data_IF_357115799196
#
_entry.id   IF_357115799196
#
_cell.length_a   1.000
_cell.length_b   1.000
_cell.length_c   1.000
_cell.angle_alpha   90.00
_cell.angle_beta   90.00
_cell.angle_gamma   90.00
#
_symmetry.space_group_name_H-M   'P 1'
#
loop_
_entity.id
_entity.type
_entity.pdbx_description
1 polymer ?
#
# COMPACT_ATOMS: atom_id res chain seq x y z
N UNK A 1 -24.83 24.87 7.74
CA UNK A 1 -23.85 25.38 7.33
C UNK A 1 -23.13 23.85 6.59
N UNK A 2 -23.25 23.87 5.12
CA UNK A 2 -22.71 22.10 5.32
C UNK A 2 -21.80 21.50 5.23
N UNK A 3 -21.83 20.75 5.98
CA UNK A 3 -20.96 19.77 6.10
C UNK A 3 -21.01 18.80 4.35
N UNK A 4 -19.92 19.35 3.23
CA UNK A 4 -20.00 18.39 2.02
C UNK A 4 -19.78 16.86 2.76
N UNK A 5 -20.78 16.31 2.43
CA UNK A 5 -20.59 15.01 2.66
C UNK A 5 -19.98 14.36 1.20
N UNK A 6 -18.87 14.15 0.98
CA UNK A 6 -18.86 13.65 -0.50
C UNK A 6 -18.81 12.19 0.10
N UNK A 7 -19.90 11.45 -1.57
CA UNK A 7 -19.91 10.51 -1.27
C UNK A 7 -18.84 9.63 -2.10
N UNK A 8 -17.98 8.94 -1.30
CA UNK A 8 -16.77 8.31 -2.22
C UNK A 8 -17.39 7.11 -2.14
N UNK A 9 -17.20 6.45 -3.21
CA UNK A 9 -18.08 5.24 -3.73
C UNK A 9 -16.64 4.36 -3.24
N UNK A 10 -17.43 3.50 -2.96
CA UNK A 10 -16.57 2.18 -2.42
C UNK A 10 -16.34 1.35 -3.56
N UNK A 11 -14.52 1.39 -3.59
CA UNK A 11 -14.23 0.98 -5.30
C UNK A 11 -15.16 -0.58 -5.05
N UNK A 12 -14.93 -1.51 -5.99
CA UNK A 12 -15.14 -3.10 -6.67
C UNK A 12 -13.53 -3.40 -6.58
N UNK A 13 -13.84 -4.90 -5.33
CA UNK A 13 -12.27 -5.48 -4.95
C UNK A 13 -12.73 -6.82 -5.50
N UNK A 14 -11.75 -7.21 -6.32
CA UNK A 14 -11.44 -8.34 -6.58
C UNK A 14 -11.15 -8.77 -5.69
N UNK A 15 -10.75 -10.14 -5.18
CA UNK A 15 -10.32 -11.00 -4.04
C UNK A 15 -9.34 -12.55 -4.24
N UNK A 16 -8.29 -12.51 -4.45
CA UNK A 16 -7.49 -13.68 -4.37
C UNK A 16 -6.63 -13.92 -2.87
N UNK A 17 -7.09 -15.65 -3.02
CA UNK A 17 -6.41 -15.94 -1.45
C UNK A 17 -5.06 -16.57 -1.98
N UNK A 18 -4.06 -16.47 -1.24
CA UNK A 18 -3.20 -17.15 -1.38
C UNK A 18 -2.88 -18.12 -0.12
N UNK A 19 -2.73 -19.60 -0.53
CA UNK A 19 -2.54 -20.92 0.54
C UNK A 19 -0.86 -20.58 1.02
N UNK A 20 -0.33 -20.47 2.28
CA UNK A 20 0.77 -20.32 2.17
C UNK A 20 2.10 -21.35 3.21
N UNK A 21 3.17 -21.09 3.21
CA UNK A 21 3.68 -22.42 4.24
C UNK A 21 3.18 -22.19 5.84
N UNK A 22 2.63 -23.31 6.08
CA UNK A 22 2.77 -23.35 7.69
C UNK A 22 3.88 -22.95 8.41
N UNK A 23 3.28 -22.16 9.25
CA UNK A 23 4.66 -21.61 10.39
C UNK A 23 4.04 -22.39 11.47
N UNK A 24 5.00 -22.23 13.01
CA UNK A 24 4.89 -22.72 14.60
C UNK A 24 3.64 -22.60 14.86
N UNK A 25 2.66 -21.61 14.30
CA UNK A 25 1.08 -21.65 14.63
C UNK A 25 -0.24 -22.41 14.13
N UNK A 26 0.82 -22.79 12.82
CA UNK A 26 -0.22 -23.93 11.51
C UNK A 26 -0.29 -23.09 10.68
N UNK A 27 -1.49 -23.75 9.61
CA UNK A 27 -1.61 -22.95 8.44
C UNK A 27 -1.43 -21.78 8.21
N UNK A 28 -1.18 -20.98 7.32
CA UNK A 28 -1.33 -19.73 6.53
C UNK A 28 -1.96 -19.26 5.38
N UNK A 29 -2.63 -18.14 5.08
CA UNK A 29 -3.22 -17.55 4.48
C UNK A 29 -3.14 -16.05 4.35
N UNK A 30 -2.55 -15.58 2.67
CA UNK A 30 -2.65 -14.03 2.61
C UNK A 30 -4.03 -14.11 1.73
N UNK A 31 -4.61 -12.51 1.77
CA UNK A 31 -5.75 -12.11 0.69
C UNK A 31 -5.21 -10.94 0.17
N UNK A 32 -5.01 -10.64 -1.12
CA UNK A 32 -4.87 -9.50 -2.27
C UNK A 32 -6.09 -9.50 -2.78
N UNK A 33 -6.75 -8.29 -2.44
CA UNK A 33 -7.96 -6.97 -2.84
C UNK A 33 -7.03 -6.63 -4.23
N UNK A 34 -7.64 -6.55 -4.94
CA UNK A 34 -7.33 -5.31 -6.26
C UNK A 34 -8.52 -4.72 -7.16
N UNK A 35 -8.44 -3.40 -7.35
CA UNK A 35 -9.20 -2.93 -7.64
C UNK A 35 -9.00 -1.98 -9.03
N UNK A 36 -9.42 -2.24 -9.85
CA UNK A 36 -9.03 -1.85 -11.53
C UNK A 36 -9.08 -0.47 -11.54
N UNK A 37 -8.45 0.17 -11.84
CA UNK A 37 -8.78 1.85 -12.76
C UNK A 37 -9.41 1.76 -14.14
N UNK A 38 -10.46 2.43 -14.57
CA UNK A 38 -11.03 3.02 -15.61
C UNK A 38 -10.59 3.66 -16.47
N UNK A 39 -9.20 4.43 -16.33
CA UNK A 39 -8.15 4.98 -16.88
C UNK A 39 -7.73 4.20 -17.95
N UNK A 40 -7.62 4.58 -19.21
CA UNK A 40 -7.39 3.99 -20.35
C UNK A 40 -5.73 4.68 -20.64
N UNK A 41 -5.02 3.38 -20.88
CA UNK A 41 -3.60 3.65 -20.61
C UNK A 41 -2.98 2.53 -21.59
N UNK A 42 -1.59 3.42 -22.33
CA UNK A 42 -0.65 1.91 -23.09
C UNK A 42 0.16 1.81 -22.08
N UNK A 43 0.42 2.85 -20.99
CA UNK A 43 1.60 2.40 -19.74
C UNK A 43 0.45 1.31 -18.41
N UNK A 44 0.64 0.23 -18.52
CA UNK A 44 0.07 -0.10 -17.24
C UNK A 44 0.55 0.24 -15.51
N UNK A 45 -0.20 0.83 -14.54
CA UNK A 45 0.17 1.35 -13.75
C UNK A 45 -0.16 0.73 -12.53
N UNK A 46 0.36 -0.47 -11.75
CA UNK A 46 -0.03 -0.36 -10.39
C UNK A 46 0.63 -0.45 -9.36
N UNK A 47 -0.62 -0.35 -8.28
CA UNK A 47 0.46 -0.28 -6.71
C UNK A 47 0.33 -1.25 -5.68
N UNK A 48 1.19 -1.85 -5.20
CA UNK A 48 0.95 -2.54 -3.60
C UNK A 48 0.95 -1.86 -2.25
N UNK A 49 -0.16 -1.92 -1.95
CA UNK A 49 -0.24 -1.43 -0.89
C UNK A 49 -0.28 -2.33 0.55
N UNK A 50 1.00 -2.36 1.09
CA UNK A 50 1.17 -3.11 2.42
C UNK A 50 0.85 -2.25 4.13
N UNK A 51 -0.20 -2.82 4.81
CA UNK A 51 -0.49 -2.46 5.71
C UNK A 51 0.73 -2.59 7.23
N UNK A 52 0.34 -1.39 8.31
CA UNK A 52 0.99 -1.75 9.44
C UNK A 52 0.55 -2.63 10.55
N UNK A 53 1.20 -2.33 11.15
CA UNK A 53 0.92 -3.32 12.87
C UNK A 53 -0.61 -2.89 13.53
N UNK A 54 -1.17 -3.87 13.78
CA UNK A 54 -2.64 -3.81 13.97
C UNK A 54 -3.87 -3.66 12.97
N UNK A 55 -2.79 -3.14 12.13
CA UNK A 55 -3.92 -3.12 10.86
C UNK A 55 -4.06 -3.97 9.41
N UNK A 56 -5.12 -3.46 8.98
CA UNK A 56 -5.55 -4.92 7.38
C UNK A 56 -6.45 -3.84 6.53
N UNK A 57 -6.04 -3.86 4.97
CA UNK A 57 -6.83 -2.56 4.15
C UNK A 57 -8.32 -2.35 4.17
N UNK A 58 -8.69 -1.28 4.76
CA UNK A 58 -9.96 -0.40 5.03
C UNK A 58 -9.97 0.80 4.05
N UNK A 59 -9.29 1.32 3.90
CA UNK A 59 -8.23 2.77 3.20
C UNK A 59 -9.22 3.11 2.08
N UNK A 60 -10.49 2.89 1.68
CA UNK A 60 -10.84 3.38 0.19
C UNK A 60 -11.09 4.51 -0.43
N UNK A 61 -10.74 5.25 0.48
CA UNK A 61 -10.10 6.43 -0.21
C UNK A 61 -8.73 6.93 -0.35
N UNK A 62 -7.94 5.79 0.05
CA UNK A 62 -6.64 6.04 -0.46
C UNK A 62 -6.58 5.09 -1.88
N UNK A 63 -7.24 4.48 -2.04
CA UNK A 63 -7.65 3.19 -3.31
C UNK A 63 -8.15 4.18 -4.17
N UNK A 64 -9.19 4.79 -3.83
CA UNK A 64 -9.97 5.70 -4.79
C UNK A 64 -9.04 6.90 -5.62
N UNK A 65 -8.21 7.64 -4.67
CA UNK A 65 -6.73 8.16 -5.04
C UNK A 65 -6.33 7.63 -5.93
N UNK A 66 -5.50 6.46 -5.91
CA UNK A 66 -4.64 5.75 -7.18
C UNK A 66 -5.68 5.59 -8.19
N UNK A 67 -6.45 4.57 -8.04
CA UNK A 67 -7.61 5.12 -8.92
C UNK A 67 -7.69 6.25 -9.71
N UNK A 68 -7.64 7.06 -9.23
CA UNK A 68 -8.00 8.91 -10.05
C UNK A 68 -6.83 8.87 -10.83
N UNK A 69 -6.13 8.37 -9.87
CA UNK A 69 -4.39 8.86 -11.13
C UNK A 69 -3.92 7.50 -12.02
N UNK A 70 -5.19 7.03 -12.42
CA UNK A 70 -4.59 6.03 -13.06
C UNK A 70 -3.63 4.67 -12.69
N UNK A 71 -3.65 4.19 -11.43
CA UNK A 71 -3.23 2.92 -10.97
C UNK A 71 -4.37 1.79 -10.56
N UNK A 72 -3.87 0.55 -11.36
CA UNK A 72 -4.41 -0.44 -10.05
C UNK A 72 -4.42 -0.10 -9.23
N UNK A 73 -4.86 -0.92 -7.92
CA UNK A 73 -4.46 -0.52 -6.66
C UNK A 73 -5.00 -2.48 -6.16
N UNK A 74 -4.17 -2.35 -5.55
CA UNK A 74 -3.12 -3.36 -5.25
C UNK A 74 -3.27 -3.91 -3.43
N UNK A 75 -4.16 -4.43 -2.42
CA UNK A 75 -3.87 -4.07 -1.21
C UNK A 75 -3.47 -5.54 -0.72
N UNK A 76 -2.92 -6.21 -0.02
CA UNK A 76 -2.61 -7.42 0.61
C UNK A 76 -2.67 -7.30 2.32
N UNK A 77 -3.44 -7.79 2.39
CA UNK A 77 -4.00 -8.54 3.93
C UNK A 77 -2.91 -9.53 4.30
N UNK A 78 -1.93 -9.21 5.19
CA UNK A 78 -0.67 -10.49 5.14
C UNK A 78 -1.31 -11.40 6.41
N UNK A 79 -0.84 -12.95 6.15
CA UNK A 79 -1.10 -13.47 7.27
C UNK A 79 -1.74 -13.20 8.74
N UNK A 80 -2.36 -14.45 9.30
CA UNK A 80 -3.37 -13.35 10.44
C UNK A 80 -3.75 -11.91 10.23
N UNK A 81 -3.82 -11.23 9.75
CA UNK A 81 -4.28 -9.90 9.50
C UNK A 81 -5.81 -9.72 8.78
N UNK A 82 -6.54 -8.83 8.96
CA UNK A 82 -7.85 -8.48 8.53
C UNK A 82 -8.40 -10.28 7.75
N UNK A 83 -8.55 -10.02 6.37
CA UNK A 83 -9.70 -11.08 5.68
C UNK A 83 -8.56 -12.44 5.71
N UNK A 84 -7.34 -12.79 6.33
CA UNK A 84 -6.43 -13.47 5.89
C UNK A 84 -6.60 -14.21 7.24
N UNK A 85 -7.24 -13.80 8.71
CA UNK A 85 -7.26 -14.20 9.74
C UNK A 85 -8.18 -15.73 9.20
N UNK A 86 -7.74 -17.38 9.75
CA UNK A 86 -8.04 -18.39 9.57
C UNK A 86 -9.43 -18.85 11.09
N UNK A 87 -8.65 -18.57 12.03
CA UNK A 87 -9.32 -18.82 13.29
C UNK A 87 -9.01 -17.82 14.46
N UNK A 88 -9.67 -17.22 15.38
CA UNK A 88 -9.35 -16.51 16.28
C UNK A 88 -8.13 -17.48 17.42
N UNK A 89 -8.61 -18.88 17.87
CA UNK A 89 -7.96 -19.74 18.29
C UNK A 89 -6.30 -19.95 17.38
N UNK A 90 -6.78 -20.35 16.17
CA UNK A 90 -5.29 -20.19 15.09
C UNK A 90 -4.49 -19.32 15.45
N UNK A 91 -5.17 -17.84 14.99
CA UNK A 91 -4.20 -16.64 14.83
C UNK A 91 -4.38 -16.42 16.02
N UNK A 92 -4.28 -16.33 17.56
CA UNK A 92 -4.46 -15.94 18.66
C UNK A 92 -3.06 -14.92 18.72
N UNK A 93 -1.91 -15.17 17.58
CA UNK A 93 -0.84 -14.22 17.51
C UNK A 93 -0.18 -13.58 16.70
N UNK A 94 -1.61 -12.52 16.47
CA UNK A 94 -1.74 -11.85 15.06
C UNK A 94 -0.32 -10.14 15.41
N UNK A 95 -0.05 -10.63 14.00
CA UNK A 95 1.45 -9.45 14.37
C UNK A 95 2.64 -10.11 14.55
N UNK A 96 2.64 -11.21 15.49
CA UNK A 96 3.65 -11.42 15.93
C UNK A 96 4.70 -12.12 14.92
N UNK A 97 5.71 -11.60 14.39
CA UNK A 97 6.53 -11.52 13.49
C UNK A 97 8.49 -11.71 14.11
N UNK A 98 8.96 -12.54 13.93
CA UNK A 98 10.35 -12.50 14.71
C UNK A 98 11.37 -11.77 13.57
N UNK A 99 11.17 -11.90 12.54
CA UNK A 99 11.99 -11.91 11.10
C UNK A 99 11.02 -11.31 9.93
N UNK A 100 11.04 -9.96 9.73
CA UNK A 100 10.46 -8.89 8.22
C UNK A 100 10.38 -10.35 7.14
N UNK A 101 11.33 -11.41 6.93
CA UNK A 101 11.37 -11.86 6.27
C UNK A 101 10.28 -13.03 5.52
N UNK A 102 9.59 -13.30 6.92
CA UNK A 102 7.97 -14.02 6.83
C UNK A 102 7.21 -13.51 6.37
N UNK A 103 7.16 -12.51 6.03
CA UNK A 103 6.14 -11.87 4.59
C UNK A 103 6.99 -11.48 3.36
N UNK A 104 8.09 -12.20 2.94
CA UNK A 104 8.45 -12.51 1.53
C UNK A 104 8.10 -13.35 0.72
N UNK A 105 7.02 -14.57 1.53
CA UNK A 105 6.38 -15.46 0.49
C UNK A 105 5.25 -14.26 -0.14
N UNK A 106 3.85 -14.06 0.65
CA UNK A 106 3.27 -13.05 0.63
C UNK A 106 3.02 -11.93 -1.02
N UNK A 107 4.20 -11.36 -0.35
CA UNK A 107 4.70 -9.83 -1.29
C UNK A 107 5.38 -10.53 -2.73
N UNK A 108 5.63 -11.70 -2.83
CA UNK A 108 6.62 -12.54 -3.72
C UNK A 108 5.13 -12.83 -4.61
N UNK A 109 4.09 -13.60 -4.29
CA UNK A 109 3.19 -13.80 -4.71
C UNK A 109 2.11 -12.86 -5.51
N UNK A 110 2.35 -11.85 -4.62
CA UNK A 110 1.45 -10.16 -4.98
C UNK A 110 2.16 -10.02 -6.26
N UNK A 111 3.30 -9.92 -6.30
CA UNK A 111 3.81 -9.54 -7.22
C UNK A 111 3.63 -9.91 -8.33
N UNK A 112 3.99 -11.27 -8.31
CA UNK A 112 3.85 -12.36 -9.69
C UNK A 112 2.63 -12.28 -9.91
N UNK A 113 1.12 -12.23 -9.59
CA UNK A 113 0.01 -11.45 -9.48
C UNK A 113 -0.28 -10.25 -10.14
N UNK A 114 0.15 -9.37 -9.84
CA UNK A 114 0.13 -7.45 -10.42
C UNK A 114 0.77 -8.32 -11.71
N UNK A 115 1.63 -8.34 -11.90
CA UNK A 115 2.61 -9.02 -13.02
C UNK A 115 1.70 -9.73 -14.56
N UNK A 116 0.86 -10.52 -13.74
CA UNK A 116 -0.26 -11.42 -14.46
C UNK A 116 -0.99 -10.51 -15.04
N UNK A 117 -1.37 -9.25 -14.57
CA UNK A 117 -2.88 -8.28 -14.56
C UNK A 117 -1.79 -7.59 -16.19
N UNK A 118 -0.73 -7.87 -15.70
CA UNK A 118 -0.12 -6.52 -16.97
C UNK A 118 0.51 -7.01 -17.96
N UNK A 119 0.42 -8.69 -18.13
CA UNK A 119 1.09 -9.06 -19.35
C UNK A 119 0.66 -8.78 -20.51
N UNK A 120 -0.54 -8.15 -21.35
CA UNK A 120 -1.09 -7.78 -22.23
C UNK A 120 -0.50 -6.27 -22.90
N UNK A 121 0.52 -5.53 -21.56
CA UNK A 121 1.08 -3.95 -21.87
C UNK A 121 2.44 -4.46 -22.23
N UNK A 122 3.16 -3.29 -22.85
CA UNK A 122 4.52 -3.39 -23.63
C UNK A 122 5.27 -2.98 -22.54
N UNK A 123 4.57 -1.56 -21.63
CA UNK A 123 5.27 -0.58 -20.75
C UNK A 123 4.24 -1.24 -18.99
N UNK A 124 4.78 -1.16 -17.72
CA UNK A 124 4.43 -1.47 -16.63
C UNK A 124 5.53 -0.53 -16.10
N UNK A 125 4.68 -0.25 -15.26
CA UNK A 125 4.92 0.82 -13.91
C UNK A 125 4.51 0.20 -12.49
N UNK A 126 5.27 -0.36 -11.87
CA UNK A 126 4.80 -0.57 -10.47
C UNK A 126 5.30 0.05 -9.23
N UNK A 127 4.47 0.54 -7.97
CA UNK A 127 5.07 0.98 -6.81
C UNK A 127 4.30 -0.01 -5.61
N UNK A 128 5.32 0.39 -4.53
CA UNK A 128 5.30 -0.49 -3.58
C UNK A 128 4.89 0.62 -1.99
N UNK A 129 3.63 0.92 -1.71
CA UNK A 129 3.58 1.75 -0.74
C UNK A 129 2.96 0.69 0.83
N UNK A 130 3.90 0.87 1.80
CA UNK A 130 4.17 0.49 2.66
C UNK A 130 3.30 1.62 3.61
N UNK A 131 2.67 1.11 4.49
CA UNK A 131 2.24 1.85 5.72
C UNK A 131 2.68 0.69 7.07
N UNK A 132 3.94 1.54 7.96
CA UNK A 132 4.51 1.32 9.06
C UNK A 132 4.04 0.05 9.72
N UNK A 133 4.83 -1.48 9.25
CA UNK A 133 5.63 -2.01 10.25
C UNK A 133 6.39 -2.12 10.74
N UNK A 134 6.96 -1.06 10.90
CA UNK A 134 7.78 -0.19 11.63
C UNK A 134 7.77 0.51 12.74
N UNK A 135 6.57 0.99 12.88
CA UNK A 135 6.98 2.23 14.32
C UNK A 135 6.90 1.83 15.29
N UNK A 136 7.80 1.51 15.56
CA UNK A 136 8.42 2.12 16.88
C UNK A 136 8.64 3.78 16.96
N UNK A 137 7.86 3.81 17.54
CA UNK A 137 7.35 5.69 17.97
C UNK A 137 8.52 6.53 16.86
N UNK A 138 8.71 6.77 16.23
CA UNK A 138 9.75 7.85 15.54
C UNK A 138 9.19 9.05 15.03
N UNK A 139 10.11 9.51 16.03
CA UNK A 139 10.13 11.48 15.70
C UNK A 139 10.34 12.03 14.74
N UNK A 140 9.32 12.88 13.84
CA UNK A 140 9.24 13.20 12.96
C UNK A 140 10.52 14.21 12.22
N UNK A 141 11.77 14.61 13.12
CA UNK A 141 12.78 14.84 12.96
C UNK A 141 13.66 13.85 13.07
N UNK A 142 13.81 12.88 13.74
CA UNK A 142 14.90 12.19 13.69
C UNK A 142 14.44 11.19 12.17
N UNK A 143 13.38 11.19 12.00
CA UNK A 143 12.91 10.32 10.58
C UNK A 143 13.50 11.36 9.94
N UNK A 144 13.77 12.63 9.28
CA UNK A 144 14.06 13.56 8.43
C UNK A 144 15.47 13.80 8.23
N UNK A 145 16.29 13.37 9.69
CA UNK A 145 17.56 13.21 9.76
C UNK A 145 18.45 12.33 8.79
N UNK A 146 17.33 10.62 9.89
CA UNK A 146 18.25 9.72 9.27
C UNK A 146 17.83 9.43 7.64
N UNK A 147 16.71 9.89 6.87
CA UNK A 147 16.10 9.46 5.80
C UNK A 147 17.08 10.37 4.85
N UNK A 148 18.10 11.29 5.09
CA UNK A 148 19.03 11.69 4.51
C UNK A 148 19.96 10.63 4.30
N UNK A 149 20.08 9.94 5.12
CA UNK A 149 21.37 8.53 5.34
C UNK A 149 20.58 7.03 3.99
N UNK A 150 19.64 7.41 3.79
CA UNK A 150 18.86 6.10 3.10
C UNK A 150 19.53 5.80 2.02
N UNK A 151 20.11 6.64 0.96
CA UNK A 151 19.97 6.47 -0.51
C UNK A 151 20.38 7.85 -1.36
N UNK A 152 20.24 7.60 -2.65
CA UNK A 152 20.92 8.57 -3.83
C UNK A 152 19.54 9.14 -3.83
N UNK A 153 18.06 8.88 -3.73
CA UNK A 153 16.73 9.43 -4.11
C UNK A 153 16.10 9.21 -2.94
N UNK A 154 16.05 10.45 -1.91
CA UNK A 154 15.54 10.27 -1.04
C UNK A 154 14.15 11.61 -1.67
N UNK A 155 13.26 11.63 -1.24
CA UNK A 155 11.96 12.69 -1.03
C UNK A 155 12.13 13.06 0.28
N UNK A 156 12.19 13.76 1.27
CA UNK A 156 11.13 14.26 2.16
C UNK A 156 10.02 15.05 2.07
N UNK A 157 8.85 14.92 2.72
CA UNK A 157 7.45 15.54 2.59
C UNK A 157 7.12 15.87 4.10
N UNK A 158 7.01 16.56 4.70
CA UNK A 158 6.66 16.82 6.17
C UNK A 158 5.50 17.69 5.89
N UNK A 159 4.11 16.55 6.63
CA UNK A 159 2.72 17.02 6.46
C UNK A 159 2.47 17.58 7.91
N UNK A 160 2.38 18.90 8.19
CA UNK A 160 2.13 19.30 9.29
C UNK A 160 0.49 18.90 9.82
N UNK A 161 0.09 18.89 11.07
CA UNK A 161 -1.35 17.82 11.90
C UNK A 161 -0.89 16.99 11.16
N UNK A 162 -0.70 16.16 10.66
CA UNK A 162 -0.39 15.01 10.16
C UNK A 162 -0.80 13.94 11.49
N UNK A 163 -1.62 12.82 11.73
CA UNK A 163 -1.72 12.04 12.61
C UNK A 163 -0.68 10.68 12.17
N UNK A 164 -0.39 10.11 13.41
CA UNK A 164 0.53 9.07 12.95
C UNK A 164 0.21 7.87 11.51
N UNK A 165 -0.78 7.39 10.97
CA UNK A 165 -1.50 7.08 9.71
C UNK A 165 -1.73 8.63 9.15
N UNK A 166 -0.99 9.54 8.55
CA UNK A 166 -1.30 10.51 7.58
C UNK A 166 -2.35 10.60 6.48
N UNK A 167 -2.65 8.95 5.75
CA UNK A 167 -3.65 9.48 5.08
C UNK A 167 -5.16 9.10 6.00
N UNK A 168 -5.00 9.40 7.53
CA UNK A 168 -5.87 8.81 8.07
C UNK A 168 -6.22 10.05 8.76
N UNK A 169 -5.57 10.87 8.54
CA UNK A 169 -5.59 12.40 9.06
C UNK A 169 -6.81 13.58 8.23
N UNK A 170 -7.38 14.24 8.86
CA UNK A 170 -8.35 15.13 8.20
C UNK A 170 -7.96 15.36 6.89
N UNK A 171 -9.33 15.84 6.18
CA UNK A 171 -8.92 15.60 4.79
C UNK A 171 -8.47 16.60 4.65
N UNK A 172 -8.25 17.95 4.90
CA UNK A 172 -7.17 18.63 4.19
C UNK A 172 -6.06 18.34 4.63
N UNK A 173 -5.29 17.99 5.29
CA UNK A 173 -3.72 17.32 5.74
C UNK A 173 -3.43 16.25 5.10
N UNK A 174 -5.01 15.13 4.86
CA UNK A 174 -4.89 13.71 3.92
C UNK A 174 -4.66 14.69 2.32
N UNK A 175 -5.51 15.84 1.94
CA UNK A 175 -5.31 15.86 0.38
C UNK A 175 -3.96 16.33 0.17
N UNK A 176 -3.10 17.01 1.22
CA UNK A 176 -2.00 17.82 1.12
C UNK A 176 -1.06 16.47 1.01
N UNK A 177 -1.01 15.29 1.51
CA UNK A 177 -0.57 14.01 1.65
C UNK A 177 -0.20 13.57 0.17
N UNK A 178 -1.72 13.65 -0.41
CA UNK A 178 -1.85 12.94 -1.71
C UNK A 178 -1.31 13.79 -2.69
N UNK A 179 -1.45 14.87 -2.70
CA UNK A 179 -0.65 15.97 -3.31
C UNK A 179 0.69 15.55 -3.49
N UNK A 180 1.48 15.49 -2.33
CA UNK A 180 2.98 15.05 -2.67
C UNK A 180 3.83 13.88 -2.97
N UNK A 181 2.86 13.28 -2.42
CA UNK A 181 3.05 11.34 -3.58
C UNK A 181 2.71 11.69 -4.76
N UNK A 182 1.83 12.04 -4.92
CA UNK A 182 1.22 12.09 -6.65
C UNK A 182 2.23 13.06 -7.43
N UNK A 183 2.60 13.98 -6.62
CA UNK A 183 3.35 14.65 -7.76
C UNK A 183 4.81 13.94 -7.68
N UNK A 184 5.47 13.48 -6.59
CA UNK A 184 6.19 12.85 -6.31
C UNK A 184 6.97 11.74 -7.34
N UNK A 185 5.49 10.87 -7.88
CA UNK A 185 5.15 9.71 -8.37
C UNK A 185 5.18 10.56 -10.29
N UNK A 186 4.74 11.61 -10.40
CA UNK A 186 4.96 11.77 -11.51
C UNK A 186 5.99 12.59 -12.20
N UNK A 187 6.64 12.62 -10.91
CA UNK A 187 8.54 12.90 -11.38
C UNK A 187 8.97 12.33 -11.46
N UNK A 188 9.33 10.76 -10.79
CA UNK A 188 9.91 9.75 -10.88
C UNK A 188 9.88 9.22 -12.20
N UNK A 189 7.97 9.32 -12.72
CA UNK A 189 7.73 8.65 -13.90
C UNK A 189 8.69 9.75 -15.06
N UNK A 190 8.89 11.13 -14.95
CA UNK A 190 9.75 11.59 -15.85
C UNK A 190 11.16 11.37 -16.10
N UNK A 191 11.52 11.16 -15.17
CA UNK A 191 12.92 10.82 -14.75
C UNK A 191 12.99 9.98 -15.60
N UNK A 192 12.44 8.89 -15.29
CA UNK A 192 12.76 7.01 -15.92
C UNK A 192 12.27 7.35 -17.36
N UNK A 193 11.66 8.26 -17.97
CA UNK A 193 11.42 8.46 -19.42
C UNK A 193 12.90 8.89 -20.11
N UNK A 194 14.13 9.15 -19.57
CA UNK A 194 15.22 9.94 -20.16
C UNK A 194 15.62 9.30 -20.29
N UNK A 195 16.09 7.75 -19.97
CA UNK A 195 16.81 6.68 -19.99
C UNK A 195 16.67 5.84 -20.95
N UNK A 196 15.87 5.91 -21.64
CA UNK A 196 15.28 4.87 -22.67
C UNK A 196 16.02 5.60 -24.49
#
# INVERSE_FOLDING_TARGET
MDANTETTSIPQYETTVFTLKPDNFGPNRATLLHARTTKKSNLYKAVLYLHGYNDYFFQDHVCNRFLDFGYDFFALDMHKCGRSIISPEQDQYRHYCTDMHEYDEEISLSIEHMNKQAEEYANKKFALIGHSTVDLVLNVENIRRAAGMLGQHVTLCPIEKATHDVFLSKKPVREQAFKCMFQWLENLEREWIKDV
#
